data_IF_312540784160
#
_entry.id   IF_312540784160
#
_cell.length_a   1.000
_cell.length_b   1.000
_cell.length_c   1.000
_cell.angle_alpha   90.00
_cell.angle_beta   90.00
_cell.angle_gamma   90.00
#
_symmetry.space_group_name_H-M   'P 1'
#
loop_
_entity.id
_entity.type
_entity.pdbx_description
1 polymer ?
#
# COMPACT_ATOMS: atom_id res chain seq x y z
N UNK A 1 -14.35 -21.31 6.07
CA UNK A 1 -15.55 -20.60 5.31
C UNK A 1 -14.98 -19.29 4.87
N UNK A 2 -14.12 -18.53 4.85
CA UNK A 2 -12.89 -18.58 3.57
C UNK A 2 -12.22 -17.61 3.62
N UNK A 3 -10.64 -18.28 3.48
CA UNK A 3 -9.42 -17.31 3.16
C UNK A 3 -9.66 -17.00 1.51
N UNK A 4 -9.42 -15.39 1.74
CA UNK A 4 -9.89 -14.92 0.22
C UNK A 4 -8.52 -14.18 -0.20
N UNK A 5 -7.73 -15.43 -1.34
CA UNK A 5 -6.74 -14.95 -1.85
C UNK A 5 -5.97 -13.62 -1.56
N UNK A 6 -5.23 -14.13 -0.53
CA UNK A 6 -3.61 -13.16 -0.86
C UNK A 6 -3.21 -12.71 -1.90
N UNK A 7 -3.85 -11.91 -2.99
CA UNK A 7 -3.23 -11.97 -4.47
C UNK A 7 -2.43 -10.52 -4.60
N UNK A 8 -1.21 -10.57 -3.73
CA UNK A 8 -0.29 -9.25 -3.68
C UNK A 8 -0.90 -7.74 -4.22
N UNK A 9 -1.63 -7.33 -3.28
CA UNK A 9 -2.02 -5.87 -3.74
C UNK A 9 -1.56 -4.64 -4.11
N UNK A 10 -1.24 -4.59 -5.18
CA UNK A 10 -0.77 -3.23 -5.60
C UNK A 10 -1.45 -1.68 -5.60
N UNK A 11 -0.69 -0.87 -4.92
CA UNK A 11 -1.79 0.00 -4.84
C UNK A 11 -0.91 1.12 -5.33
N UNK A 12 -1.25 2.17 -6.04
CA UNK A 12 -0.59 3.02 -6.49
C UNK A 12 -0.86 4.58 -5.78
N UNK A 13 0.60 5.22 -5.58
CA UNK A 13 0.38 7.09 -5.04
C UNK A 13 -1.15 7.58 -4.25
N UNK A 14 -1.72 7.67 -5.71
CA UNK A 14 -3.18 8.25 -5.65
C UNK A 14 -4.27 7.29 -4.33
N UNK A 15 -4.23 6.50 -4.27
CA UNK A 15 -4.79 5.58 -3.35
C UNK A 15 -4.19 5.56 -1.95
N UNK A 16 -2.72 5.94 -1.62
CA UNK A 16 -1.64 6.03 -0.12
C UNK A 16 -2.29 7.43 0.42
N UNK A 17 -2.26 8.46 -0.95
CA UNK A 17 -2.64 9.67 -0.60
C UNK A 17 -3.78 9.97 -0.12
N UNK A 18 -5.32 9.17 0.00
CA UNK A 18 -6.27 9.05 0.14
C UNK A 18 -6.57 8.43 1.10
N UNK A 19 -5.70 7.38 1.06
CA UNK A 19 -6.18 6.00 2.58
C UNK A 19 -5.01 7.10 4.16
N UNK A 20 -4.23 7.85 3.60
CA UNK A 20 -3.43 8.49 4.44
C UNK A 20 -2.91 9.95 4.17
N UNK A 21 -3.00 10.93 5.71
CA UNK A 21 -2.90 12.02 5.39
C UNK A 21 -1.71 12.74 5.02
N UNK A 22 -0.71 11.96 4.99
CA UNK A 22 1.10 12.24 4.52
C UNK A 22 1.04 13.00 3.37
N UNK A 23 1.94 13.86 2.98
CA UNK A 23 1.84 14.61 1.87
C UNK A 23 3.22 14.64 1.80
N UNK A 24 3.93 15.41 1.05
CA UNK A 24 5.40 15.94 0.76
C UNK A 24 5.58 16.94 2.12
N UNK A 25 7.07 16.82 2.64
CA UNK A 25 8.10 16.12 2.43
C UNK A 25 8.01 15.05 2.68
N UNK A 26 6.91 13.74 3.58
CA UNK A 26 7.33 12.92 4.56
C UNK A 26 6.87 11.61 3.65
N UNK A 27 5.75 11.69 2.63
CA UNK A 27 5.49 10.75 1.39
C UNK A 27 7.03 10.37 0.91
N UNK A 28 7.52 9.13 1.51
CA UNK A 28 8.57 8.54 0.85
C UNK A 28 8.01 7.46 -0.05
N UNK A 29 7.45 7.12 -0.78
CA UNK A 29 6.88 5.66 -1.05
C UNK A 29 5.65 5.84 -2.10
N UNK A 30 5.68 5.79 -3.42
CA UNK A 30 5.76 6.09 -4.58
C UNK A 30 4.67 5.15 -5.43
N UNK A 31 4.84 3.62 -4.58
CA UNK A 31 3.91 2.52 -5.03
C UNK A 31 4.30 1.37 -3.84
N UNK A 32 3.23 1.10 -3.84
CA UNK A 32 3.16 -0.64 -2.70
C UNK A 32 2.63 -1.30 -3.71
N UNK A 33 3.96 -2.42 -4.05
CA UNK A 33 3.87 -3.83 -4.73
C UNK A 33 2.96 -4.96 -4.08
N UNK A 34 3.51 -5.12 -3.20
CA UNK A 34 3.09 -6.19 -1.93
C UNK A 34 2.00 -5.51 -0.80
N UNK A 35 1.20 -5.80 -0.58
CA UNK A 35 0.08 -5.63 0.73
C UNK A 35 -0.28 -6.58 1.42
N UNK A 36 0.35 -7.27 2.19
CA UNK A 36 -1.10 -8.00 3.50
C UNK A 36 -1.18 -7.31 4.60
N UNK A 37 -2.49 -6.96 4.30
CA UNK A 37 -3.23 -6.31 5.49
C UNK A 37 -2.87 -6.69 6.32
N UNK A 38 -2.56 -5.98 7.61
CA UNK A 38 -2.34 -6.43 9.24
C UNK A 38 -0.78 -6.75 9.07
N UNK A 39 0.02 -7.09 8.14
CA UNK A 39 1.00 -7.82 8.53
C UNK A 39 2.21 -7.23 7.74
N UNK A 40 2.26 -6.63 6.74
CA UNK A 40 3.28 -5.99 5.84
C UNK A 40 3.19 -5.49 4.42
N UNK A 41 3.57 -4.21 4.10
CA UNK A 41 3.42 -3.41 2.83
C UNK A 41 5.07 -3.08 2.41
N UNK A 42 5.27 -3.88 0.90
CA UNK A 42 6.34 -3.38 0.29
C UNK A 42 6.18 -2.66 -0.87
N UNK A 43 6.52 -1.10 -0.33
CA UNK A 43 6.50 0.26 -1.05
C UNK A 43 7.74 0.15 -1.90
N UNK A 44 8.00 0.81 -2.73
CA UNK A 44 9.07 1.68 -4.06
C UNK A 44 9.42 2.90 -4.10
N UNK A 45 10.10 3.27 -3.86
CA UNK A 45 10.36 4.67 -4.35
C UNK A 45 10.96 5.25 -5.71
#
# INVERSE_FOLDING_TARGET
>A
MTEAANTGKTIDINRIVQMIPHRYPFLLVDRVVDLLPDESATGIK
#
